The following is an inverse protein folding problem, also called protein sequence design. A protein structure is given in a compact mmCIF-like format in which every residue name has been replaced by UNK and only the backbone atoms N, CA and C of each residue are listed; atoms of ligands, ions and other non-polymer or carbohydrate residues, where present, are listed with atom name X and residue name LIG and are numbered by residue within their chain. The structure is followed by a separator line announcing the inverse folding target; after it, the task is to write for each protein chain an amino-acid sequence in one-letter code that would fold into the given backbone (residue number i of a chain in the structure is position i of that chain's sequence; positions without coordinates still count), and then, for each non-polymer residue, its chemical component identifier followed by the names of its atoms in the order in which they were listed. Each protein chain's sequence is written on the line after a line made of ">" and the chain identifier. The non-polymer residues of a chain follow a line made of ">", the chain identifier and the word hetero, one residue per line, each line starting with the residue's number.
data_IF_222133409582
#
_entry.id   IF_222133409582
#
_cell.length_a   1.000
_cell.length_b   1.000
_cell.length_c   1.000
_cell.angle_alpha   90.00
_cell.angle_beta   90.00
_cell.angle_gamma   90.00
#
_symmetry.space_group_name_H-M   'P 1'
#
loop_
_entity.id
_entity.type
_entity.pdbx_description
1 polymer ?
#
# COMPACT_ATOMS: atom_id res chain seq x y z
N UNK A 1 17.41 -16.75 -2.88
CA UNK A 1 17.72 -15.41 -3.22
C UNK A 1 17.59 -14.47 -2.00
N UNK A 2 17.99 -13.82 -1.18
CA UNK A 2 17.50 -12.84 0.28
C UNK A 2 16.64 -11.60 -0.88
N UNK A 3 15.96 -11.15 -0.06
CA UNK A 3 14.94 -10.20 -0.25
C UNK A 3 15.44 -8.79 -0.98
N UNK A 4 16.86 -8.43 0.02
CA UNK A 4 17.55 -7.90 -0.25
C UNK A 4 18.48 -7.74 -1.83
N UNK A 5 18.72 -9.02 -2.22
CA UNK A 5 18.97 -8.78 -3.91
C UNK A 5 18.01 -9.20 -4.81
N UNK A 6 17.08 -9.18 -4.79
CA UNK A 6 15.49 -8.12 -5.54
C UNK A 6 15.83 -7.08 -5.53
N UNK A 7 15.69 -6.17 -4.00
CA UNK A 7 16.10 -4.81 -4.42
C UNK A 7 17.06 -4.21 -5.15
N UNK A 8 18.03 -4.56 -5.12
CA UNK A 8 19.54 -4.43 -5.48
C UNK A 8 19.00 -4.74 -7.05
N UNK A 9 18.88 -5.55 -7.60
CA UNK A 9 18.36 -5.77 -9.24
C UNK A 9 17.25 -4.86 -9.41
N UNK A 10 16.41 -4.44 -8.62
CA UNK A 10 15.33 -3.32 -9.63
C UNK A 10 16.33 -2.45 -9.59
N UNK A 11 17.23 -1.59 -8.47
CA UNK A 11 17.72 -0.27 -8.26
C UNK A 11 18.75 -0.61 -9.85
N UNK A 12 19.36 -1.95 -9.49
CA UNK A 12 20.24 -1.87 -11.08
C UNK A 12 19.58 -1.52 -12.34
N UNK A 13 18.31 -2.21 -12.50
CA UNK A 13 17.52 -2.17 -13.16
C UNK A 13 16.95 -0.98 -13.69
N UNK A 14 16.26 0.27 -12.53
CA UNK A 14 16.08 1.29 -13.20
C UNK A 14 16.94 1.99 -13.24
N UNK A 15 18.68 1.78 -12.63
CA UNK A 15 19.50 2.84 -13.25
C UNK A 15 20.16 2.23 -14.42
N UNK A 16 20.18 0.73 -15.08
CA UNK A 16 20.24 0.34 -15.93
C UNK A 16 19.48 1.28 -17.42
N UNK A 17 17.92 1.25 -17.04
CA UNK A 17 16.88 2.09 -17.84
C UNK A 17 17.01 3.18 -18.04
N UNK A 18 17.31 3.58 -16.86
CA UNK A 18 17.56 5.09 -17.28
C UNK A 18 18.84 5.69 -18.21
N UNK A 19 19.80 5.08 -17.96
CA UNK A 19 21.06 4.88 -18.64
C UNK A 19 20.82 4.83 -20.40
N UNK A 20 20.35 3.44 -20.64
CA UNK A 20 19.44 3.36 -22.24
C UNK A 20 18.34 3.97 -22.48
N UNK A 21 17.53 4.29 -21.72
CA UNK A 21 16.79 5.32 -22.44
C UNK A 21 17.16 6.85 -22.62
N UNK A 22 18.27 7.60 -21.92
CA UNK A 22 19.08 8.94 -22.37
C UNK A 22 19.57 8.59 -23.89
N UNK A 23 20.22 7.28 -23.39
CA UNK A 23 21.17 6.79 -24.67
C UNK A 23 20.15 7.26 -26.16
N UNK A 24 19.09 6.44 -25.91
CA UNK A 24 18.21 6.16 -26.93
C UNK A 24 17.79 7.75 -27.24
N UNK A 25 17.34 8.24 -26.40
CA UNK A 25 16.87 10.20 -26.71
C UNK A 25 18.03 10.67 -27.67
N UNK A 26 19.49 10.59 -27.34
CA UNK A 26 19.91 11.42 -27.96
C UNK A 26 20.37 11.04 -29.44
N UNK A 27 20.31 9.57 -29.62
CA UNK A 27 20.71 8.46 -31.08
C UNK A 27 19.51 8.37 -31.74
N UNK A 28 18.42 8.58 -31.79
CA UNK A 28 17.10 8.36 -31.77
C UNK A 28 16.79 7.25 -32.63
N UNK A 29 16.19 6.48 -31.83
CA UNK A 29 15.67 5.06 -32.32
C UNK A 29 14.04 4.74 -33.30
N UNK A 30 14.30 3.70 -34.01
CA UNK A 30 12.95 4.01 -35.22
C UNK A 30 12.05 3.16 -34.09
N UNK A 31 10.62 3.88 -33.94
CA UNK A 31 9.30 3.55 -33.55
C UNK A 31 9.11 2.04 -33.61
N UNK A 32 9.23 1.15 -34.40
CA UNK A 32 9.30 -0.22 -34.37
C UNK A 32 10.19 -0.95 -33.16
N UNK A 33 11.55 -0.28 -32.86
CA UNK A 33 12.48 -1.02 -31.92
C UNK A 33 12.11 -0.45 -30.67
N UNK A 34 11.67 1.21 -30.42
CA UNK A 34 11.01 1.40 -29.52
C UNK A 34 9.45 0.87 -28.53
N UNK A 35 8.81 0.40 -29.79
CA UNK A 35 7.45 -0.42 -29.29
C UNK A 35 7.96 -2.14 -29.11
N UNK A 36 9.02 -2.48 -29.62
CA UNK A 36 9.20 -3.76 -28.83
C UNK A 36 10.34 -3.63 -27.60
N UNK A 37 10.70 -2.73 -27.33
CA UNK A 37 10.92 -2.73 -26.07
C UNK A 37 10.17 -1.91 -25.14
N UNK A 38 8.92 -1.61 -25.57
CA UNK A 38 8.19 -1.32 -24.63
C UNK A 38 7.70 -2.72 -24.02
N UNK A 39 7.47 -3.46 -24.76
CA UNK A 39 6.41 -4.50 -24.76
C UNK A 39 6.59 -5.59 -23.03
N UNK A 40 8.14 -6.09 -22.88
CA UNK A 40 8.18 -6.44 -21.59
C UNK A 40 7.70 -5.76 -20.66
N UNK A 41 7.75 -4.03 -20.66
CA UNK A 41 7.02 -3.04 -19.56
C UNK A 41 5.99 -3.04 -19.36
N UNK A 42 5.27 -3.32 -20.38
CA UNK A 42 3.68 -3.19 -20.65
C UNK A 42 3.32 -4.83 -20.04
N UNK A 43 3.86 -5.55 -20.58
CA UNK A 43 3.26 -6.70 -20.00
C UNK A 43 3.46 -7.33 -18.67
N UNK A 44 4.67 -6.76 -17.97
CA UNK A 44 4.74 -6.49 -16.39
C UNK A 44 3.69 -5.66 -15.51
N UNK A 45 3.19 -4.66 -16.46
CA UNK A 45 2.03 -3.68 -15.87
C UNK A 45 0.89 -4.50 -16.04
N UNK A 46 0.29 -5.36 -17.03
CA UNK A 46 -0.58 -5.57 -17.19
C UNK A 46 -0.50 -7.15 -16.36
N UNK A 47 0.31 -8.03 -15.81
CA UNK A 47 0.78 -8.84 -14.79
C UNK A 47 0.17 -8.34 -13.17
N UNK A 48 0.87 -7.45 -13.10
CA UNK A 48 0.30 -6.71 -11.87
C UNK A 48 -1.35 -6.23 -11.92
N UNK A 49 -1.71 -5.56 -12.88
CA UNK A 49 -3.19 -5.36 -13.04
C UNK A 49 -4.44 -6.70 -12.62
N UNK A 50 -3.74 -7.39 -13.55
CA UNK A 50 -4.69 -9.28 -13.10
C UNK A 50 -4.48 -9.20 -11.83
N UNK A 51 -3.55 -9.15 -11.24
CA UNK A 51 -3.16 -9.73 -9.86
C UNK A 51 -3.78 -8.84 -8.60
N UNK A 52 -4.44 -7.72 -9.19
CA UNK A 52 -5.15 -6.88 -7.96
C UNK A 52 -6.53 -6.60 -7.78
N UNK A 53 -7.07 -7.73 -8.63
CA UNK A 53 -8.50 -8.17 -8.53
C UNK A 53 -8.72 -9.44 -7.77
N UNK A 54 -8.23 -10.44 -8.39
CA UNK A 54 -8.39 -11.78 -7.31
C UNK A 54 -7.22 -11.77 -5.78
N UNK A 55 -6.05 -10.83 -5.14
CA UNK A 55 -5.91 -10.77 -3.98
C UNK A 55 -6.20 -10.00 -3.40
N UNK A 56 -7.23 -8.54 -3.99
CA UNK A 56 -8.14 -7.78 -3.18
C UNK A 56 -9.23 -8.64 -2.88
N UNK A 57 -10.04 -9.30 -3.54
CA UNK A 57 -11.20 -10.32 -3.55
C UNK A 57 -11.04 -11.44 -2.19
N UNK A 58 -10.16 -12.22 -2.44
CA UNK A 58 -9.77 -13.03 -1.65
C UNK A 58 -8.92 -12.82 -0.48
N UNK A 59 -8.16 -12.01 0.05
CA UNK A 59 -7.60 -11.59 1.18
C UNK A 59 -8.62 -10.67 1.97
N UNK A 60 -9.43 -9.46 1.18
CA UNK A 60 -10.78 -8.85 2.56
C UNK A 60 -11.59 -10.22 2.22
N UNK A 61 -11.67 -11.23 1.65
CA UNK A 61 -13.37 -12.05 2.10
C UNK A 61 -12.32 -12.81 3.33
N UNK A 62 -11.07 -13.43 3.38
CA UNK A 62 -10.44 -14.50 3.94
C UNK A 62 -9.91 -13.34 5.84
N UNK A 63 -9.99 -12.28 5.23
CA UNK A 63 -9.62 -11.55 6.39
C UNK A 63 -10.67 -10.87 7.57
N UNK A 64 -12.00 -10.89 6.35
CA UNK A 64 -12.99 -10.53 7.71
C UNK A 64 -13.55 -11.72 7.88
N UNK A 65 -13.55 -12.79 7.10
CA UNK A 65 -14.15 -14.17 7.53
C UNK A 65 -13.77 -14.70 8.45
N UNK A 66 -12.16 -14.29 8.81
CA UNK A 66 -11.50 -15.68 10.33
C UNK A 66 -11.90 -14.29 11.21
N UNK A 67 -11.97 -13.56 11.52
CA UNK A 67 -12.52 -12.43 12.64
C UNK A 67 -13.65 -13.32 13.26
N UNK A 68 -13.38 -13.77 14.67
CA UNK A 68 -14.73 -14.17 15.30
C UNK A 68 -15.01 -12.47 16.27
N UNK A 69 -16.10 -12.22 15.37
CA UNK A 69 -16.71 -10.59 15.10
C UNK A 69 -16.85 -11.07 17.28
N UNK A 70 -17.61 -11.98 17.58
CA UNK A 70 -18.44 -12.84 18.52
C UNK A 70 -17.60 -13.10 19.66
N UNK A 71 -16.11 -13.29 19.57
CA UNK A 71 -14.97 -13.36 21.06
C UNK A 71 -13.92 -12.33 21.05
N UNK A 72 -14.49 -11.40 19.89
CA UNK A 72 -13.52 -9.81 20.17
C UNK A 72 -14.54 -8.75 20.78
N UNK A 73 -15.76 -8.87 20.96
CA UNK A 73 -17.47 -8.32 21.84
C UNK A 73 -16.85 -6.80 21.77
N UNK A 74 -17.17 -5.94 22.57
CA UNK A 74 -17.22 -4.61 22.21
C UNK A 74 -15.61 -3.89 21.60
N UNK A 75 -14.64 -4.99 22.16
CA UNK A 75 -13.25 -4.20 21.67
C UNK A 75 -12.78 -4.24 20.98
N UNK A 76 -13.24 -5.96 19.61
CA UNK A 76 -12.82 -5.58 18.71
C UNK A 76 -13.78 -4.78 17.54
N UNK A 77 -14.64 -4.60 17.69
CA UNK A 77 -15.65 -3.81 16.79
C UNK A 77 -15.19 -2.58 17.11
N UNK A 78 -15.14 -1.39 18.29
CA UNK A 78 -14.13 -0.59 18.35
C UNK A 78 -13.15 -0.47 17.78
N UNK A 79 -12.12 -1.09 18.10
CA UNK A 79 -10.75 -1.66 17.09
C UNK A 79 -11.05 -1.71 15.36
N UNK A 80 -11.97 -2.45 15.27
CA UNK A 80 -12.27 -2.53 13.38
C UNK A 80 -13.00 -1.01 13.10
N UNK A 81 -14.02 -0.19 13.74
CA UNK A 81 -14.36 0.80 13.55
C UNK A 81 -13.72 1.77 13.98
N UNK A 82 -12.91 2.10 14.40
CA UNK A 82 -11.12 2.50 14.59
C UNK A 82 -10.69 2.86 13.81
N UNK A 83 -10.18 1.23 13.18
CA UNK A 83 -9.63 0.91 11.48
C UNK A 83 -9.95 1.24 10.25
N UNK A 84 -11.28 0.97 10.22
CA UNK A 84 -12.08 1.49 9.25
C UNK A 84 -12.35 3.40 9.04
N UNK A 85 -12.32 4.14 10.09
CA UNK A 85 -12.30 5.06 9.95
C UNK A 85 -11.01 6.04 9.85
N UNK A 86 -9.78 5.79 11.01
CA UNK A 86 -8.41 5.78 10.35
C UNK A 86 -8.25 5.54 8.77
N UNK A 87 -8.78 4.48 8.30
CA UNK A 87 -8.64 4.25 6.58
C UNK A 87 -9.58 5.14 5.69
N UNK A 88 -10.38 5.04 6.14
CA UNK A 88 -11.46 6.42 5.78
C UNK A 88 -11.07 7.88 5.88
N UNK A 89 -10.66 8.09 6.91
CA UNK A 89 -10.04 9.46 6.77
C UNK A 89 -8.47 10.18 6.31
N UNK A 90 -8.27 8.75 5.05
CA UNK A 90 -6.82 8.97 4.49
C UNK A 90 -7.48 8.75 3.07
N UNK A 91 -8.38 8.42 2.62
CA UNK A 91 -9.01 8.07 1.32
C UNK A 91 -10.25 7.87 1.36
N UNK A 92 -11.40 9.05 1.35
CA UNK A 92 -12.66 9.14 0.55
C UNK A 92 -12.39 8.13 -0.54
N UNK A 93 -12.52 6.82 -0.98
CA UNK A 93 -13.69 6.56 -1.67
C UNK A 93 -13.65 7.24 -3.48
N UNK A 94 -12.90 6.75 -3.68
CA UNK A 94 -12.38 6.50 -5.48
C UNK A 94 -12.61 7.30 -6.31
N UNK A 95 -10.92 7.26 -7.31
CA UNK A 95 -11.45 7.28 -8.91
C UNK A 95 -10.38 6.31 -9.29
N UNK A 96 -11.45 5.14 -9.94
CA UNK A 96 -10.63 4.19 -10.75
C UNK A 96 -11.79 3.98 -11.84
N UNK A 97 -12.49 5.29 -12.79
CA UNK A 97 -13.12 5.11 -13.99
C UNK A 97 -12.02 5.80 -14.89
N UNK A 98 -11.33 4.91 -15.85
CA UNK A 98 -11.89 4.62 -16.90
C UNK A 98 -11.58 3.06 -17.50
N UNK A 99 -12.45 2.03 -17.48
CA UNK A 99 -12.30 0.89 -18.25
C UNK A 99 -11.06 -0.42 -17.76
N UNK A 100 -11.73 -1.44 -16.97
CA UNK A 100 -11.85 -2.75 -17.28
C UNK A 100 -12.60 -3.70 -16.39
N UNK A 101 -12.75 -2.88 -14.91
CA UNK A 101 -13.39 -4.11 -14.01
C UNK A 101 -13.94 -2.90 -12.59
N UNK A 102 -15.25 -3.18 -12.48
CA UNK A 102 -15.86 -2.21 -11.59
C UNK A 102 -14.96 -2.42 -9.71
N UNK A 103 -14.09 -2.59 -9.93
CA UNK A 103 -13.00 -2.65 -8.48
C UNK A 103 -13.45 -2.43 -7.51
N UNK A 104 -14.76 -1.11 -7.54
CA UNK A 104 -15.54 -0.90 -6.29
C UNK A 104 -16.87 -1.73 -5.82
N UNK A 105 -17.24 -1.91 -7.11
CA UNK A 105 -18.33 -3.24 -6.46
C UNK A 105 -18.06 -4.24 -6.44
N UNK A 106 -16.70 -4.91 -6.41
CA UNK A 106 -16.04 -6.27 -6.40
C UNK A 106 -15.83 -5.92 -5.18
N UNK A 107 -15.02 -4.79 -4.29
CA UNK A 107 -14.78 -4.21 -3.15
C UNK A 107 -16.08 -4.49 -2.27
N UNK A 108 -16.67 -3.56 -2.66
CA UNK A 108 -18.36 -4.25 -1.83
C UNK A 108 -19.03 -5.07 -1.27
N UNK A 109 -19.17 -6.02 -2.34
CA UNK A 109 -19.46 -7.51 -2.14
C UNK A 109 -19.00 -8.34 -1.53
N UNK A 110 -16.80 -8.16 -1.37
CA UNK A 110 -16.08 -8.87 -0.82
C UNK A 110 -16.00 -8.38 0.45
N UNK A 111 -16.24 -7.27 1.11
CA UNK A 111 -16.60 -6.76 2.52
C UNK A 111 -17.73 -7.36 2.66
N UNK A 112 -19.03 -7.38 2.28
CA UNK A 112 -20.23 -8.17 2.70
C UNK A 112 -20.11 -9.44 3.03
N UNK A 113 -19.54 -10.18 1.48
CA UNK A 113 -19.60 -11.26 2.02
C UNK A 113 -18.41 -12.30 3.09
N UNK A 114 -17.67 -11.71 3.16
CA UNK A 114 -16.60 -11.59 4.13
C UNK A 114 -17.19 -11.02 5.48
N UNK A 115 -18.19 -10.33 5.66
CA UNK A 115 -18.58 -10.03 7.00
C UNK A 115 -20.05 -11.31 7.74
N UNK A 116 -20.75 -11.50 5.94
CA UNK A 116 -21.52 -12.50 6.31
C UNK A 116 -21.05 -13.88 6.76
N UNK A 117 -20.09 -14.28 6.23
CA UNK A 117 -19.02 -15.71 6.55
C UNK A 117 -18.61 -15.90 7.93
N UNK A 118 -18.20 -14.57 8.69
CA UNK A 118 -17.84 -14.27 10.20
C UNK A 118 -18.96 -14.52 11.07
N UNK A 119 -20.09 -14.16 10.74
CA UNK A 119 -21.52 -15.08 11.35
C UNK A 119 -21.92 -16.27 11.21
N UNK A 120 -21.97 -17.02 10.05
CA UNK A 120 -22.34 -17.79 9.75
C UNK A 120 -21.38 -18.95 10.18
N UNK A 121 -20.47 -19.01 10.91
CA UNK A 121 -19.08 -19.75 11.42
C UNK A 121 -19.57 -21.03 11.56
N UNK A 122 -20.58 -21.59 12.05
CA UNK A 122 -21.51 -22.57 12.51
C UNK A 122 -21.49 -23.61 11.48
N UNK A 123 -21.68 -23.30 10.35
CA UNK A 123 -21.76 -24.04 8.65
C UNK A 123 -20.88 -23.57 7.98
N UNK A 124 -19.90 -22.87 7.74
CA UNK A 124 -19.31 -22.06 6.38
C UNK A 124 -17.90 -22.39 6.63
N UNK A 125 -17.14 -23.48 7.44
CA UNK A 125 -15.56 -23.49 7.43
C UNK A 125 -15.03 -23.80 6.18
N UNK A 126 -15.86 -24.73 5.01
CA UNK A 126 -15.21 -25.31 3.84
C UNK A 126 -14.87 -23.84 3.06
N UNK A 127 -16.49 -22.70 2.76
CA UNK A 127 -16.04 -21.78 2.21
C UNK A 127 -14.25 -20.35 2.46
N UNK A 128 -15.00 -20.62 3.59
CA UNK A 128 -13.64 -19.59 4.25
C UNK A 128 -12.33 -20.20 4.06
N UNK A 129 -12.18 -21.91 3.83
CA UNK A 129 -10.67 -22.26 4.02
C UNK A 129 -10.69 -22.23 1.67
N UNK A 130 -11.61 -22.13 1.48
CA UNK A 130 -11.65 -21.46 0.14
C UNK A 130 -11.10 -20.38 -0.39
N UNK A 131 -11.27 -19.44 0.23
CA UNK A 131 -10.95 -17.91 0.39
C UNK A 131 -9.55 -17.96 0.67
N UNK A 132 -9.21 -18.34 1.96
CA UNK A 132 -8.18 -18.43 2.91
C UNK A 132 -6.80 -18.55 1.67
N UNK A 133 -7.26 -20.24 1.63
CA UNK A 133 -6.78 -20.74 0.39
C UNK A 133 -6.07 -19.93 -0.68
N UNK A 134 -7.18 -19.19 -1.68
CA UNK A 134 -6.78 -18.51 -2.61
C UNK A 134 -6.09 -17.38 -2.27
N UNK A 135 -6.13 -17.15 -1.21
CA UNK A 135 -5.83 -15.64 -0.30
C UNK A 135 -3.86 -15.52 -0.83
N UNK A 136 -3.92 -16.66 0.27
CA UNK A 136 -2.43 -17.66 -0.24
C UNK A 136 -1.64 -17.74 -1.67
N UNK A 137 -2.63 -18.73 -1.79
CA UNK A 137 -2.30 -18.50 -3.98
C UNK A 137 -1.94 -17.13 -4.60
N UNK A 138 -2.81 -16.31 -4.64
CA UNK A 138 -2.46 -15.29 -5.00
C UNK A 138 -1.34 -14.35 -4.64
N UNK A 139 -1.06 -14.33 -3.43
CA UNK A 139 0.06 -13.85 -2.48
C UNK A 139 1.91 -14.45 -3.29
N UNK A 140 1.35 -15.68 -3.23
CA UNK A 140 2.48 -16.47 -3.93
C UNK A 140 2.90 -16.18 -5.29
N UNK A 141 1.29 -16.01 -6.51
CA UNK A 141 1.61 -15.46 -7.76
C UNK A 141 2.15 -14.12 -7.67
N UNK A 142 1.88 -13.58 -6.82
CA UNK A 142 2.50 -11.81 -6.55
C UNK A 142 3.90 -11.80 -6.43
N UNK A 143 4.44 -13.13 -4.87
CA UNK A 143 5.73 -13.37 -4.98
C UNK A 143 6.44 -13.04 -6.52
N UNK A 144 5.81 -14.43 -7.39
CA UNK A 144 6.74 -14.49 -8.25
C UNK A 144 6.40 -13.61 -9.50
N UNK A 145 5.51 -12.83 -9.67
CA UNK A 145 5.41 -11.75 -10.54
C UNK A 145 6.49 -10.58 -9.86
N UNK A 146 6.52 -10.48 -8.86
CA UNK A 146 7.73 -9.93 -8.45
C UNK A 146 9.49 -9.79 -8.92
N UNK A 147 10.04 -11.36 -8.87
CA UNK A 147 10.49 -11.66 -10.00
C UNK A 147 10.77 -11.51 -11.36
N UNK A 148 10.36 -11.11 -12.34
CA UNK A 148 9.65 -10.50 -13.12
C UNK A 148 10.32 -8.95 -13.02
N UNK A 149 10.04 -8.78 -12.12
CA UNK A 149 10.33 -6.89 -11.85
C UNK A 149 10.75 -6.04 -12.29
N UNK A 150 12.42 -6.33 -12.09
CA UNK A 150 13.87 -5.75 -12.63
C UNK A 150 13.98 -5.73 -14.35
N UNK A 151 13.00 -6.32 -14.74
CA UNK A 151 13.37 -6.96 -16.43
C UNK A 151 12.12 -5.85 -16.93
N UNK A 152 10.86 -6.04 -16.11
CA UNK A 152 9.59 -4.69 -16.70
C UNK A 152 10.08 -3.37 -16.19
N UNK A 153 10.72 -3.15 -15.22
CA UNK A 153 11.17 -1.90 -14.66
C UNK A 153 12.06 -1.42 -15.58
N UNK A 154 13.39 -1.63 -16.02
CA UNK A 154 14.14 -1.84 -17.07
C UNK A 154 14.10 -1.10 -18.21
N UNK A 155 12.88 -1.95 -18.34
CA UNK A 155 12.06 -1.68 -20.49
C UNK A 155 11.52 -0.44 -19.95
N UNK A 156 10.75 -0.51 -19.54
CA UNK A 156 9.90 0.57 -18.67
C UNK A 156 10.19 2.19 -18.65
N UNK A 157 11.50 1.63 -17.79
CA UNK A 157 12.04 3.06 -17.26
C UNK A 157 12.52 3.80 -18.67
N UNK A 158 13.08 3.12 -19.26
CA UNK A 158 14.07 2.74 -20.97
C UNK A 158 12.94 3.31 -21.84
N UNK A 159 11.78 3.06 -22.00
CA UNK A 159 11.10 3.83 -23.03
C UNK A 159 10.58 4.89 -22.34
N UNK A 160 10.20 5.09 -20.90
CA UNK A 160 9.21 6.53 -21.14
C UNK A 160 10.14 7.33 -20.93
N UNK A 161 11.39 7.26 -20.30
CA UNK A 161 12.51 8.38 -20.63
C UNK A 161 12.64 9.27 -21.92
N UNK A 162 12.50 8.05 -23.16
CA UNK A 162 12.27 8.58 -24.05
C UNK A 162 10.97 9.81 -24.48
N UNK A 163 9.60 9.35 -24.11
CA UNK A 163 8.27 9.81 -24.07
C UNK A 163 8.56 11.23 -23.66
N UNK A 164 9.17 11.62 -22.21
CA UNK A 164 8.97 12.91 -21.99
C UNK A 164 9.93 14.00 -22.68
N UNK A 165 8.59 14.85 -23.03
CA UNK A 165 9.14 16.24 -23.92
C UNK A 165 10.24 16.68 -22.88
N UNK A 166 9.70 17.30 -21.46
CA UNK A 166 10.04 18.27 -20.80
C UNK A 166 11.45 17.70 -19.64
N UNK A 167 12.53 17.32 -19.46
CA UNK A 167 12.83 17.13 -18.52
C UNK A 167 13.22 17.49 -17.28
N UNK A 168 12.94 19.36 -17.12
CA UNK A 168 13.45 20.10 -16.41
C UNK A 168 11.85 19.52 -15.33
N UNK A 169 10.91 19.70 -15.99
CA UNK A 169 9.17 18.87 -15.91
C UNK A 169 9.12 17.71 -15.17
N UNK A 170 9.84 16.82 -15.81
CA UNK A 170 9.87 15.31 -14.96
C UNK A 170 10.69 15.09 -13.90
N UNK A 171 12.25 16.24 -14.29
CA UNK A 171 12.56 16.16 -12.18
C UNK A 171 12.41 16.61 -11.84
N UNK A 172 11.26 17.91 -12.35
CA UNK A 172 10.47 18.82 -10.94
C UNK A 172 9.45 17.81 -10.34
N UNK A 173 8.57 17.56 -11.32
CA UNK A 173 7.88 16.31 -10.80
C UNK A 173 8.21 15.04 -10.12
N UNK A 174 8.87 14.33 -10.43
CA UNK A 174 10.08 13.14 -9.03
C UNK A 174 10.91 14.17 -7.64
N UNK A 175 10.90 15.54 -7.71
CA UNK A 175 11.37 15.80 -6.65
C UNK A 175 10.38 16.56 -6.17
N UNK A 176 9.28 16.58 -6.26
CA UNK A 176 8.15 17.27 -5.70
C UNK A 176 7.20 16.35 -4.94
N UNK A 177 7.11 14.57 -5.76
CA UNK A 177 6.64 13.82 -5.13
C UNK A 177 7.57 13.04 -4.34
N UNK A 178 9.34 13.12 -4.14
CA UNK A 178 9.51 12.66 -2.86
C UNK A 178 9.57 13.92 -1.44
N UNK A 179 8.97 14.94 -1.85
CA UNK A 179 9.19 16.27 -0.85
C UNK A 179 7.63 15.69 -0.04
N UNK A 180 6.73 15.58 -1.25
CA UNK A 180 5.25 15.34 -0.37
C UNK A 180 5.48 14.03 0.10
N UNK A 181 5.39 12.84 -0.23
CA UNK A 181 5.55 11.98 0.87
C UNK A 181 5.94 12.02 1.67
N UNK A 182 7.62 12.70 2.00
CA UNK A 182 8.53 12.81 2.76
C UNK A 182 7.28 13.82 3.96
N UNK A 183 6.89 14.37 3.56
CA UNK A 183 6.21 16.00 4.48
C UNK A 183 4.81 15.31 4.63
N UNK A 184 4.00 14.96 4.06
CA UNK A 184 2.94 13.69 4.49
C UNK A 184 3.07 13.05 5.17
N UNK A 185 4.35 12.02 5.41
CA UNK A 185 4.60 11.02 6.22
C UNK A 185 4.86 11.74 7.44
N UNK A 186 5.87 13.10 7.64
CA UNK A 186 6.04 13.13 9.28
C UNK A 186 4.47 14.24 9.13
N UNK A 187 3.88 14.80 8.81
CA UNK A 187 2.59 15.63 9.24
C UNK A 187 1.76 14.90 9.91
N UNK A 188 1.60 13.48 8.89
CA UNK A 188 0.56 12.32 9.48
C UNK A 188 1.11 11.48 10.64
N UNK A 189 2.84 10.94 10.72
CA UNK A 189 2.90 10.47 12.00
C UNK A 189 3.33 11.31 12.73
N UNK A 190 3.71 12.55 13.00
CA UNK A 190 4.32 13.36 14.30
C UNK A 190 3.13 14.87 14.34
N UNK A 191 2.67 14.58 13.42
CA UNK A 191 1.44 16.11 13.52
C UNK A 191 -0.29 14.93 14.21
N UNK A 192 -0.47 14.49 13.06
CA UNK A 192 -2.02 14.05 13.12
C UNK A 192 -2.29 12.82 13.98
N UNK A 193 -1.42 11.88 14.11
CA UNK A 193 -1.43 10.73 14.99
C UNK A 193 -1.33 11.22 16.60
N UNK A 194 -0.04 11.96 16.66
CA UNK A 194 -0.02 12.43 17.82
C UNK A 194 -1.29 13.28 18.68
N UNK A 195 -1.78 14.11 17.58
CA UNK A 195 -2.84 15.05 17.91
C UNK A 195 -4.56 14.01 18.28
N UNK A 196 -4.33 13.42 17.32
CA UNK A 196 -5.67 12.11 18.10
C UNK A 196 -5.45 11.50 18.95
N UNK A 197 -4.09 11.09 19.30
CA UNK A 197 -4.06 10.53 20.24
C UNK A 197 -4.32 11.38 21.69
N UNK A 198 -3.73 12.85 21.93
CA UNK A 198 -4.38 13.29 22.75
C UNK A 198 -5.34 14.25 23.09
N UNK A 199 -6.14 13.95 21.72
CA UNK A 199 -7.57 14.17 21.57
C UNK A 199 -8.56 13.20 22.70
N UNK A 200 -8.12 11.47 22.06
CA UNK A 200 -8.88 10.22 22.32
C UNK A 200 -8.55 9.93 23.64
N UNK A 201 -7.09 9.98 24.42
CA UNK A 201 -6.79 10.36 25.88
C UNK A 201 -6.66 10.88 26.73
N UNK A 202 -6.28 12.11 26.00
CA UNK A 202 -5.95 13.30 26.98
C UNK A 202 -4.55 13.45 28.01
N UNK A 203 -3.59 12.45 27.39
CA UNK A 203 -2.37 11.61 27.90
C UNK A 203 -1.07 12.92 27.22
N UNK A 204 -0.06 13.40 27.29
CA UNK A 204 0.90 13.30 26.92
C UNK A 204 1.35 12.40 26.04
N UNK A 205 1.74 12.63 24.74
CA UNK A 205 2.07 11.69 23.64
C UNK A 205 4.01 11.14 23.83
N UNK A 206 4.53 12.61 23.76
CA UNK A 206 5.99 12.33 23.98
C UNK A 206 6.29 10.95 24.53
N UNK A 207 5.50 10.12 26.50
CA UNK A 207 6.02 8.74 26.26
C UNK A 207 5.76 7.99 25.41
N UNK A 208 5.06 8.04 24.52
CA UNK A 208 4.31 6.92 23.91
C UNK A 208 4.95 6.88 22.59
N UNK A 209 5.31 7.84 22.04
CA UNK A 209 6.15 8.33 21.08
C UNK A 209 7.59 7.47 21.23
N UNK A 210 8.07 8.14 22.60
CA UNK A 210 9.67 7.69 22.95
C UNK A 210 9.55 5.95 22.98
N UNK A 211 8.71 5.64 23.57
CA UNK A 211 8.30 4.20 23.62
C UNK A 211 8.75 3.21 22.60
N UNK A 212 7.55 3.19 21.23
CA UNK A 212 7.38 3.31 20.14
C UNK A 212 8.28 3.76 19.11
N UNK A 213 9.13 4.50 19.46
CA UNK A 213 10.25 5.18 18.11
C UNK A 213 10.94 3.93 18.01
N UNK A 214 12.23 3.43 18.74
CA UNK A 214 12.91 2.79 18.55
C UNK A 214 12.33 0.76 18.06
N UNK A 215 11.06 0.35 18.29
CA UNK A 215 10.03 -0.36 17.28
C UNK A 215 10.10 0.34 15.97
N UNK A 216 9.28 1.74 15.97
CA UNK A 216 9.32 1.99 14.31
C UNK A 216 10.55 1.96 13.29
N UNK A 217 11.82 2.42 14.08
CA UNK A 217 13.19 2.09 13.36
C UNK A 217 13.72 0.99 12.82
N UNK A 218 13.26 0.16 14.04
CA UNK A 218 13.04 -1.28 13.53
C UNK A 218 12.77 -1.25 12.45
N UNK A 219 11.41 -1.02 11.81
CA UNK A 219 10.53 -1.45 11.00
C UNK A 219 10.85 -0.65 9.79
N UNK A 220 10.97 0.54 9.54
CA UNK A 220 12.07 1.33 8.65
C UNK A 220 13.02 0.83 7.77
N UNK A 221 13.99 0.54 9.11
CA UNK A 221 15.40 -0.19 8.63
C UNK A 221 15.33 -2.04 7.60
N UNK A 222 14.04 -2.11 8.15
CA UNK A 222 13.87 -3.63 7.11
C UNK A 222 12.99 -3.65 6.30
N UNK A 223 12.36 -2.23 6.08
CA UNK A 223 11.17 -1.75 5.20
C UNK A 223 10.04 -2.53 5.16
N UNK A 224 9.90 -3.50 6.27
CA UNK A 224 8.99 -4.59 6.23
C UNK A 224 8.03 -4.08 7.83
N UNK A 225 6.78 -4.28 8.03
CA UNK A 225 5.41 -4.05 8.59
C UNK A 225 5.62 -4.99 9.30
N UNK A 226 5.70 -6.55 9.34
CA UNK A 226 5.37 -7.48 9.92
C UNK A 226 6.78 -7.81 10.92
N UNK A 227 8.01 -7.15 10.64
CA UNK A 227 9.31 -7.43 11.57
C UNK A 227 9.49 -6.99 12.74
N UNK A 228 8.52 -5.60 12.92
CA UNK A 228 7.94 -4.66 14.01
C UNK A 228 7.35 -4.78 14.76
N UNK A 229 6.03 -6.21 14.45
CA UNK A 229 5.23 -6.24 15.36
C UNK A 229 5.44 -6.94 16.68
N UNK A 230 6.64 -7.89 16.59
CA UNK A 230 7.00 -8.57 18.44
C UNK A 230 7.56 -7.31 19.19
N UNK A 231 8.32 -6.37 18.37
CA UNK A 231 8.80 -5.20 19.33
C UNK A 231 8.08 -4.05 19.47
N UNK A 232 7.01 -4.05 18.66
CA UNK A 232 6.13 -2.94 18.96
C UNK A 232 5.24 -3.69 20.18
N UNK A 233 4.88 -4.89 20.96
CA UNK A 233 3.89 -5.95 21.46
C UNK A 233 4.85 -5.31 22.76
N UNK A 234 6.10 -5.94 22.77
CA UNK A 234 7.27 -5.84 23.86
C UNK A 234 7.05 -4.42 24.21
N UNK A 235 7.32 -3.20 23.72
CA UNK A 235 7.27 -1.85 23.93
C UNK A 235 5.90 -1.64 24.53
N UNK A 236 5.01 -1.69 23.93
CA UNK A 236 3.38 -1.53 24.45
C UNK A 236 3.23 -1.85 25.72
N UNK A 237 3.49 -3.36 25.97
CA UNK A 237 3.12 -3.82 27.01
C UNK A 237 4.18 -3.47 28.38
N UNK A 238 5.12 -2.65 27.96
CA UNK A 238 5.65 -1.60 29.02
C UNK A 238 5.12 -0.89 29.55
N UNK A 239 3.75 -0.04 28.65
CA UNK A 239 3.02 1.22 29.16
C UNK A 239 1.98 0.59 30.00
N UNK A 240 2.19 0.80 31.76
CA UNK A 240 1.38 0.64 32.77
C UNK A 240 -0.15 0.98 31.68
N UNK A 241 -0.29 1.57 31.49
CA UNK A 241 -1.51 2.22 31.26
C UNK A 241 -2.22 1.37 30.44
N UNK A 242 -1.86 0.12 29.19
CA UNK A 242 -2.30 -0.80 28.87
C UNK A 242 -2.48 -2.09 28.76
N UNK A 243 -3.38 -2.75 28.46
CA UNK A 243 -4.09 -3.95 29.18
C UNK A 243 -3.06 -5.34 28.09
N UNK A 244 -2.26 -6.05 28.50
CA UNK A 244 -1.47 -6.71 27.57
C UNK A 244 -2.48 -7.78 26.47
N UNK A 245 -3.76 -7.96 27.03
CA UNK A 245 -4.88 -8.46 26.11
C UNK A 245 -5.45 -7.66 24.95
N UNK A 246 -5.34 -6.22 25.37
CA UNK A 246 -5.65 -5.58 24.28
C UNK A 246 -4.83 -5.49 23.33
N UNK A 247 -3.45 -5.09 23.65
CA UNK A 247 -2.47 -5.10 23.01
C UNK A 247 -2.47 -6.12 21.83
N UNK A 248 -1.72 -7.32 22.57
CA UNK A 248 -1.76 -8.30 21.30
C UNK A 248 -2.89 -9.11 20.75
N UNK A 249 -3.58 -8.58 20.73
CA UNK A 249 -5.18 -8.62 19.99
C UNK A 249 -5.08 -7.38 18.21
N UNK A 250 -4.86 -5.86 18.84
CA UNK A 250 -4.99 -5.41 18.40
C UNK A 250 -3.96 -4.23 17.08
N UNK A 251 -2.47 -4.66 17.93
CA UNK A 251 -1.55 -4.71 17.06
C UNK A 251 -1.07 -5.72 15.70
N UNK A 252 -1.15 -6.70 16.34
CA UNK A 252 -1.14 -7.89 14.98
C UNK A 252 -2.16 -7.79 13.72
N UNK A 253 -3.71 -7.23 14.43
CA UNK A 253 -4.06 -7.18 13.16
C UNK A 253 -4.67 -5.59 12.80
N UNK A 254 -3.82 -4.88 13.03
CA UNK A 254 -3.56 -3.43 13.19
C UNK A 254 -2.43 -3.19 11.89
N UNK A 255 -1.36 -4.09 11.81
CA UNK A 255 -0.61 -4.41 11.37
C UNK A 255 -0.65 -5.11 9.61
N UNK A 256 -1.76 -5.40 9.82
CA UNK A 256 -2.20 -5.67 8.00
C UNK A 256 -3.29 -4.99 7.50
N UNK A 257 -4.36 -4.67 8.70
CA UNK A 257 -5.50 -3.62 8.09
C UNK A 257 -5.13 -2.26 7.61
N UNK A 258 -4.00 -1.46 9.01
CA UNK A 258 -3.32 -0.46 8.39
C UNK A 258 -2.99 -0.15 7.58
N UNK A 259 -3.42 0.91 6.44
CA UNK A 259 -2.21 0.89 5.16
C UNK A 259 -2.10 2.28 4.99
N UNK A 260 -2.09 3.47 5.72
CA UNK A 260 -1.74 4.49 6.06
C UNK A 260 -1.01 5.02 5.01
N UNK A 261 0.14 4.86 5.13
CA UNK A 261 1.64 5.05 4.48
C UNK A 261 1.56 4.65 2.70
N UNK A 262 0.88 3.77 2.44
CA UNK A 262 0.42 3.04 0.99
C UNK A 262 -0.75 4.06 0.23
N UNK A 263 -1.56 4.53 1.48
CA UNK A 263 -2.92 5.25 0.65
C UNK A 263 -2.11 6.67 0.74
N UNK A 264 -1.20 7.34 1.20
CA UNK A 264 -0.68 8.52 1.44
C UNK A 264 0.16 8.40 -0.57
N UNK A 265 1.19 7.17 -0.38
CA UNK A 265 1.61 6.93 -1.76
C UNK A 265 0.94 7.19 -2.95
N UNK A 266 0.07 6.29 -2.99
CA UNK A 266 -1.09 6.07 -3.73
C UNK A 266 -1.55 7.46 -4.15
N UNK A 267 -2.67 7.94 -3.32
CA UNK A 267 -2.90 9.64 -3.32
C UNK A 267 -1.62 10.58 -3.80
N UNK A 268 -0.65 10.51 -3.45
CA UNK A 268 0.47 11.39 -3.96
C UNK A 268 0.82 11.12 -5.46
N UNK A 269 0.48 9.77 -5.69
CA UNK A 269 1.52 9.59 -7.29
C UNK A 269 0.17 10.22 -7.98
N UNK A 270 -0.80 10.06 -7.54
CA UNK A 270 -2.26 10.45 -8.41
C UNK A 270 -1.99 11.80 -8.97
N UNK A 271 -2.24 12.16 -7.88
CA UNK A 271 -2.07 13.80 -7.70
C UNK A 271 -0.25 14.43 -9.05
N UNK A 272 0.45 14.10 -8.46
CA UNK A 272 1.79 14.00 -9.36
C UNK A 272 1.47 13.95 -11.25
N UNK A 273 0.87 12.61 -10.96
CA UNK A 273 0.50 12.27 -12.42
C UNK A 273 -0.65 13.18 -12.93
N UNK A 274 -1.19 13.53 -12.48
CA UNK A 274 -2.41 14.63 -12.97
C UNK A 274 -1.83 16.06 -13.17
N UNK A 275 -0.87 16.02 -12.71
CA UNK A 275 0.51 17.30 -12.96
C UNK A 275 0.94 17.25 -14.12
N UNK A 276 1.57 15.88 -14.13
CA UNK A 276 2.40 16.09 -15.49
C UNK A 276 1.13 15.64 -16.51
N UNK A 277 -0.05 15.66 -16.97
CA UNK A 277 -0.66 15.32 -17.83
C UNK A 277 -1.41 16.68 -17.88
N UNK A 278 -0.75 17.79 -17.40
CA UNK A 278 -1.60 19.14 -17.39
C UNK A 278 -2.88 19.32 -16.59
N UNK A 279 -3.27 18.38 -15.83
CA UNK A 279 -4.57 18.30 -15.51
C UNK A 279 -4.47 19.41 -13.59
N UNK A 280 -5.31 20.45 -13.75
CA UNK A 280 -4.77 21.18 -12.18
C UNK A 280 -6.25 20.29 -11.32
N UNK A 281 -5.27 19.47 -10.43
CA UNK A 281 -6.17 19.36 -9.14
C UNK A 281 -6.71 19.99 -8.48
N UNK A 282 -7.81 20.66 -8.08
CA UNK A 282 -8.56 21.68 -7.39
C UNK A 282 -9.00 20.56 -5.98
N UNK A 283 -9.27 21.36 -5.18
CA UNK A 283 -9.80 21.14 -3.42
C UNK A 283 -10.61 20.02 -3.58
N UNK A 284 -11.67 20.12 -4.86
CA UNK A 284 -12.88 18.75 -4.87
C UNK A 284 -12.46 17.80 -4.87
N UNK A 285 -10.96 17.76 -6.19
CA UNK A 285 -10.31 16.52 -6.42
C UNK A 285 -9.40 15.85 -5.57
N UNK A 286 -8.85 16.65 -4.70
CA UNK A 286 -8.23 16.21 -3.57
C UNK A 286 -8.76 15.74 -2.69
N UNK A 287 -9.63 16.17 -2.54
CA UNK A 287 -10.95 15.60 -1.48
C UNK A 287 -12.15 14.06 -1.99
N UNK A 288 -11.33 13.66 -3.80
CA UNK A 288 -11.75 12.37 -3.70
C UNK A 288 -10.67 11.22 -3.75
N UNK A 289 -9.43 12.16 -4.02
CA UNK A 289 -8.61 11.16 -4.52
C UNK A 289 -8.20 10.60 -2.70
N UNK A 290 -7.84 11.64 -1.93
CA UNK A 290 -7.44 11.02 -0.76
C UNK A 290 -8.39 12.18 0.71
#
# INVERSE_FOLDING_TARGET
>A
MSENSLNLCLVGAAAGGMALGWHIRHHGVSGRLLKLMDFPGELYMRMLECLAMPVVTSSIVAGLGSVDILLAGNIGLIAMLYFVVATADEAPFTTVSESRANVLGLLSVSVMLGAVLSVTVSESDALLNLFVGLSNATVTVSHLTAWFSPVGVFFLVATRLTQVKDMDRAYGAVRSFFHVILAGLAAYGLGLLPVLYVLATRQDPRHFLRVTLAPAMKAFRSASRTVSVPGTIEALEELASLEPRIVRFVIPVGANVSMSGTALVAAATAVVLARLDGLEVGLEELLIIG
#
